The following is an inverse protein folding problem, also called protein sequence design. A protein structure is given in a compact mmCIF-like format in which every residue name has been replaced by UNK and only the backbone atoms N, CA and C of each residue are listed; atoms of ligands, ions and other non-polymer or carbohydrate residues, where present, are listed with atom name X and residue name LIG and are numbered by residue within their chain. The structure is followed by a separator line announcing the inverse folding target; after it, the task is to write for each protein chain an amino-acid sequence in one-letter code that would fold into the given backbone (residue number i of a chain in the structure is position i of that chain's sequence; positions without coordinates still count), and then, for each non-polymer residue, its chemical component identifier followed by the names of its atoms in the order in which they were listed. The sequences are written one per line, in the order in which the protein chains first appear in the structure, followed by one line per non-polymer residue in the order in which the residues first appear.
data_IF_650161844188
#
_entry.id   IF_650161844188
#
_cell.length_a   1.000
_cell.length_b   1.000
_cell.length_c   1.000
_cell.angle_alpha   90.00
_cell.angle_beta   90.00
_cell.angle_gamma   90.00
#
_symmetry.space_group_name_H-M   'P 1'
#
loop_
_entity.id
_entity.type
_entity.pdbx_description
1 polymer ?
#
# COMPACT_ATOMS: atom_id res chain seq x y z
N UNK A 1 -20.07 -8.20 -1.89
CA UNK A 1 -18.81 -8.56 -1.19
C UNK A 1 -18.07 -9.45 -1.89
N UNK A 2 -16.37 -9.60 -0.81
CA UNK A 2 -15.57 -10.67 -2.05
C UNK A 2 -15.00 -11.69 -1.24
N UNK A 3 -14.98 -12.48 -1.89
CA UNK A 3 -14.66 -14.19 -1.42
C UNK A 3 -13.41 -14.93 -2.27
N UNK A 4 -12.54 -15.29 -1.61
CA UNK A 4 -11.13 -15.52 -2.55
C UNK A 4 -11.57 -17.46 -2.52
N UNK A 5 -11.71 -18.03 -3.78
CA UNK A 5 -11.36 -19.61 -3.35
C UNK A 5 -10.46 -20.00 -4.72
N UNK A 6 -9.67 -21.01 -4.16
CA UNK A 6 -8.67 -21.43 -5.34
C UNK A 6 -9.65 -21.90 -6.61
N UNK A 7 -10.73 -23.20 -6.57
CA UNK A 7 -11.33 -23.88 -7.18
C UNK A 7 -12.63 -24.12 -7.17
N UNK A 8 -13.79 -23.90 -8.23
CA UNK A 8 -15.07 -24.51 -7.32
C UNK A 8 -15.06 -25.89 -6.60
N UNK A 9 -15.95 -25.45 -5.22
CA UNK A 9 -15.85 -26.76 -3.94
C UNK A 9 -17.46 -26.49 -3.54
N UNK A 10 -16.92 -27.62 -2.76
CA UNK A 10 -18.77 -27.55 -2.00
C UNK A 10 -18.61 -26.32 -1.13
N UNK A 11 -18.22 -25.79 -0.86
CA UNK A 11 -17.87 -24.08 0.17
C UNK A 11 -18.40 -23.25 -0.76
N UNK A 12 -18.30 -23.31 -2.09
CA UNK A 12 -18.66 -21.81 -3.42
C UNK A 12 -19.77 -22.36 -3.78
N UNK A 13 -20.11 -23.25 -3.94
CA UNK A 13 -21.70 -23.95 -3.88
C UNK A 13 -22.47 -23.58 -2.48
N UNK A 14 -22.16 -23.81 -1.43
CA UNK A 14 -22.71 -23.57 -0.47
C UNK A 14 -22.86 -21.71 0.01
N UNK A 15 -21.56 -21.34 -0.31
CA UNK A 15 -22.15 -19.69 -0.40
C UNK A 15 -22.95 -19.28 -1.42
N UNK A 16 -23.20 -20.52 -2.67
CA UNK A 16 -23.80 -19.17 -3.96
C UNK A 16 -25.40 -19.97 -3.61
N UNK A 17 -25.74 -20.96 -2.48
CA UNK A 17 -26.99 -21.20 -2.45
C UNK A 17 -27.48 -19.93 -1.18
N UNK A 18 -26.58 -19.91 -0.37
CA UNK A 18 -26.80 -18.52 0.63
C UNK A 18 -27.12 -17.24 0.09
N UNK A 19 -26.36 -17.23 -1.04
CA UNK A 19 -26.97 -15.59 -1.72
C UNK A 19 -28.44 -15.58 -1.84
N UNK A 20 -28.71 -16.88 -2.14
CA UNK A 20 -30.41 -16.91 -2.71
C UNK A 20 -31.17 -16.66 -1.72
N UNK A 21 -30.93 -17.11 -0.26
CA UNK A 21 -31.87 -17.08 0.89
C UNK A 21 -31.49 -15.69 1.49
N UNK A 22 -30.21 -15.17 1.39
CA UNK A 22 -30.12 -14.14 2.15
C UNK A 22 -29.96 -12.64 1.60
N UNK A 23 -30.23 -12.62 0.17
CA UNK A 23 -30.47 -11.48 -0.50
C UNK A 23 -28.68 -10.66 -0.47
N UNK A 24 -27.91 -11.73 0.16
CA UNK A 24 -26.47 -10.88 0.02
C UNK A 24 -25.75 -11.13 -1.09
N UNK A 25 -25.18 -10.46 -2.18
CA UNK A 25 -24.31 -10.67 -3.18
C UNK A 25 -22.79 -10.33 -2.96
N UNK A 26 -22.61 -11.90 -3.48
CA UNK A 26 -20.93 -12.26 -3.63
C UNK A 26 -20.43 -12.22 -4.89
N UNK A 27 -18.96 -11.71 -4.81
CA UNK A 27 -18.31 -11.88 -6.33
C UNK A 27 -17.27 -13.14 -5.58
N UNK A 28 -17.24 -14.16 -6.31
CA UNK A 28 -16.13 -15.27 -5.65
C UNK A 28 -15.07 -14.78 -6.80
N UNK A 29 -13.64 -14.41 -6.55
CA UNK A 29 -12.49 -14.41 -7.22
C UNK A 29 -11.97 -15.84 -6.95
N UNK A 30 -11.00 -15.78 -7.96
CA UNK A 30 -9.92 -17.08 -7.67
C UNK A 30 -8.66 -16.58 -6.74
N UNK A 31 -8.42 -17.36 -5.52
CA UNK A 31 -7.17 -16.77 -4.66
C UNK A 31 -5.93 -17.03 -5.70
N UNK A 32 -5.13 -15.94 -5.47
CA UNK A 32 -3.73 -15.95 -5.49
C UNK A 32 -3.28 -16.97 -5.27
N UNK A 33 -1.91 -17.40 -6.08
CA UNK A 33 -1.36 -18.67 -5.84
C UNK A 33 -0.09 -17.67 -4.59
N UNK A 34 0.28 -18.19 -3.63
CA UNK A 34 1.11 -17.99 -2.07
C UNK A 34 2.18 -19.19 -3.11
N UNK A 35 3.78 -18.92 -3.19
CA UNK A 35 4.23 -18.71 -3.39
C UNK A 35 4.92 -20.81 -2.02
N UNK A 36 5.73 -21.32 -2.80
CA UNK A 36 5.34 -22.83 -2.00
C UNK A 36 6.87 -22.38 -1.07
N UNK A 37 7.63 -22.04 -1.36
CA UNK A 37 8.76 -20.99 -0.72
C UNK A 37 8.48 -20.07 0.56
N UNK A 38 7.19 -19.38 0.44
CA UNK A 38 6.81 -18.78 1.61
C UNK A 38 6.10 -19.37 2.43
N UNK A 39 5.44 -20.33 2.08
CA UNK A 39 4.76 -21.35 3.35
C UNK A 39 5.63 -22.07 3.97
N UNK A 40 6.89 -22.65 3.05
CA UNK A 40 7.41 -23.71 3.70
C UNK A 40 8.42 -22.38 4.97
N UNK A 41 9.00 -21.22 4.61
CA UNK A 41 9.07 -20.35 5.60
C UNK A 41 8.31 -20.13 6.72
N UNK A 42 6.87 -19.57 6.20
CA UNK A 42 6.15 -18.89 7.03
C UNK A 42 5.68 -20.55 8.32
N UNK A 43 6.08 -21.72 8.12
CA UNK A 43 5.68 -22.95 8.81
C UNK A 43 6.98 -23.19 9.66
N UNK A 44 7.79 -22.60 9.13
CA UNK A 44 9.08 -22.51 10.02
C UNK A 44 9.60 -20.94 10.88
N UNK A 45 8.42 -19.89 10.76
CA UNK A 45 8.77 -18.96 11.60
C UNK A 45 8.33 -19.40 12.74
N UNK A 46 8.09 -18.98 13.87
CA UNK A 46 8.02 -19.42 15.40
C UNK A 46 8.61 -19.32 16.72
N UNK A 47 8.30 -18.77 17.80
CA UNK A 47 9.78 -18.57 18.73
C UNK A 47 9.48 -20.21 19.25
N UNK A 48 11.51 -20.00 19.75
CA UNK A 48 12.06 -21.20 19.88
C UNK A 48 11.48 -21.81 21.23
N UNK A 49 11.18 -23.28 21.25
CA UNK A 49 10.13 -23.83 22.17
C UNK A 49 9.35 -24.32 21.45
N UNK A 50 8.81 -23.77 20.65
CA UNK A 50 7.16 -24.36 19.91
C UNK A 50 7.29 -25.51 19.05
N UNK A 51 7.03 -26.43 18.99
CA UNK A 51 6.79 -27.84 17.58
C UNK A 51 5.87 -27.49 17.25
N UNK A 52 4.36 -27.22 17.20
CA UNK A 52 3.71 -26.70 17.01
C UNK A 52 3.88 -25.65 15.38
N UNK A 53 3.68 -26.16 14.08
CA UNK A 53 3.64 -25.46 13.06
C UNK A 53 2.01 -25.78 12.50
N UNK A 54 1.79 -24.56 11.54
CA UNK A 54 0.88 -24.79 10.32
C UNK A 54 0.77 -25.49 9.25
N UNK A 55 0.11 -26.48 9.25
CA UNK A 55 -0.29 -27.05 8.03
C UNK A 55 0.19 -26.23 6.66
N UNK A 56 0.70 -26.88 5.83
CA UNK A 56 0.73 -26.48 4.40
C UNK A 56 -0.54 -25.68 3.85
N UNK A 57 -1.80 -25.79 3.90
CA UNK A 57 -3.32 -25.33 3.54
C UNK A 57 -3.46 -24.14 4.50
N UNK A 58 -3.31 -24.38 6.02
CA UNK A 58 -3.42 -23.52 6.88
C UNK A 58 -2.45 -22.21 6.73
N UNK A 59 -1.13 -22.25 6.67
CA UNK A 59 0.22 -21.39 6.06
C UNK A 59 -0.57 -20.34 4.81
N UNK A 60 -0.41 -21.65 3.44
CA UNK A 60 -1.49 -21.13 2.68
C UNK A 60 -2.28 -20.01 2.45
N UNK A 61 -3.52 -20.66 3.25
CA UNK A 61 -4.77 -19.37 3.39
C UNK A 61 -4.38 -18.29 4.09
N UNK A 62 -3.42 -18.32 5.28
CA UNK A 62 -3.05 -17.02 6.37
C UNK A 62 -2.31 -16.24 4.97
N UNK A 63 -1.16 -16.30 4.32
CA UNK A 63 -0.27 -15.75 3.49
C UNK A 63 -1.11 -15.45 2.44
N UNK A 64 -2.44 -16.30 2.06
CA UNK A 64 -3.44 -15.51 1.12
C UNK A 64 -3.85 -14.37 1.31
N UNK A 65 -4.12 -13.71 2.24
CA UNK A 65 -4.59 -12.93 3.10
C UNK A 65 -3.74 -11.72 3.25
N UNK A 66 -2.54 -12.19 3.10
CA UNK A 66 -1.34 -11.25 3.13
C UNK A 66 -0.99 -10.44 1.53
N UNK A 67 -1.52 -9.87 0.56
CA UNK A 67 -1.64 -9.08 -0.41
C UNK A 67 -1.34 -7.79 -0.13
N UNK A 68 -1.24 -7.12 0.59
CA UNK A 68 -0.74 -5.96 1.17
C UNK A 68 -0.94 -5.88 2.64
N UNK A 69 0.18 -5.26 2.93
CA UNK A 69 -0.13 -4.97 4.72
C UNK A 69 0.24 -4.01 4.61
N UNK A 70 -0.69 -3.25 5.83
CA UNK A 70 -0.11 -1.88 6.21
C UNK A 70 0.95 -2.11 7.59
N UNK A 71 1.77 -1.19 8.18
CA UNK A 71 2.97 -1.37 8.74
C UNK A 71 2.79 0.34 9.23
N UNK A 72 2.83 0.31 11.00
CA UNK A 72 2.87 1.42 11.77
C UNK A 72 3.44 1.69 12.71
N UNK A 73 4.50 2.73 12.92
CA UNK A 73 5.50 2.83 13.91
C UNK A 73 4.60 3.13 15.33
N UNK A 74 4.91 2.86 16.38
CA UNK A 74 4.18 2.26 17.61
C UNK A 74 4.18 4.20 18.24
N UNK A 75 5.24 4.84 17.61
CA UNK A 75 4.81 6.26 17.89
C UNK A 75 3.83 7.37 16.95
N UNK A 76 3.04 6.49 15.86
CA UNK A 76 2.45 7.14 14.90
C UNK A 76 0.84 7.66 15.90
N UNK A 77 0.76 9.03 15.57
CA UNK A 77 -1.24 9.62 15.99
C UNK A 77 -1.81 8.79 14.49
N UNK A 78 -3.01 8.95 14.41
CA UNK A 78 -3.79 9.17 13.26
C UNK A 78 -5.12 9.58 14.20
N UNK A 79 -5.83 10.44 13.05
CA UNK A 79 -7.27 10.32 13.37
C UNK A 79 -8.68 9.88 13.33
N UNK A 80 -9.09 9.57 14.26
CA UNK A 80 -10.56 9.13 14.29
C UNK A 80 -11.04 8.87 12.80
N UNK A 81 -10.97 9.58 12.62
CA UNK A 81 -11.54 10.01 10.61
C UNK A 81 -10.70 9.03 9.39
N UNK A 82 -9.78 8.12 10.04
CA UNK A 82 -8.37 7.39 9.55
C UNK A 82 -9.44 6.59 8.22
N UNK A 83 -10.20 6.07 8.66
CA UNK A 83 -11.39 5.49 7.30
C UNK A 83 -11.69 6.43 6.15
N UNK A 84 -12.18 7.30 6.72
CA UNK A 84 -12.74 7.93 5.62
C UNK A 84 -11.64 9.03 4.97
N UNK A 85 -10.83 9.16 5.27
CA UNK A 85 -9.13 9.81 4.92
C UNK A 85 -8.86 8.99 3.91
N UNK A 86 -8.32 7.98 4.26
CA UNK A 86 -7.75 6.19 3.45
C UNK A 86 -9.02 6.06 2.63
N UNK A 87 -10.31 6.04 2.76
CA UNK A 87 -10.92 6.39 1.01
C UNK A 87 -10.43 7.41 0.15
N UNK A 88 -10.57 8.44 0.92
CA UNK A 88 -9.73 9.63 -0.35
C UNK A 88 -8.20 9.42 -0.67
N UNK A 89 -7.26 8.60 0.58
CA UNK A 89 -6.69 8.82 -0.18
C UNK A 89 -6.49 7.50 -1.47
N UNK A 90 -6.88 5.80 -0.79
CA UNK A 90 -7.53 5.37 -2.36
C UNK A 90 -8.19 5.63 -3.52
N UNK A 91 -9.11 6.39 -3.37
CA UNK A 91 -9.44 7.35 -4.93
C UNK A 91 -8.18 8.48 -5.58
N UNK A 92 -7.61 8.44 -4.89
CA UNK A 92 -6.71 9.77 -5.68
C UNK A 92 -5.08 8.73 -6.26
N UNK A 93 -5.13 7.67 -5.19
CA UNK A 93 -3.60 6.46 -5.75
C UNK A 93 -4.53 6.39 -6.80
N UNK A 94 -5.71 5.57 -7.39
CA UNK A 94 -5.86 5.09 -8.08
C UNK A 94 -6.50 6.44 -9.30
N UNK A 95 -6.46 7.68 -9.27
CA UNK A 95 -6.51 9.02 -10.54
C UNK A 95 -4.99 8.87 -10.56
N UNK A 96 -4.14 8.31 -9.62
CA UNK A 96 -2.76 9.11 -10.12
C UNK A 96 -1.94 8.08 -10.62
N UNK A 97 -2.38 6.87 -10.62
CA UNK A 97 -1.94 5.52 -11.62
C UNK A 97 -2.44 5.86 -12.70
N UNK A 98 -3.55 5.87 -12.84
CA UNK A 98 -4.38 6.06 -14.22
C UNK A 98 -3.68 7.06 -15.19
N UNK A 99 -2.93 8.18 -14.52
CA UNK A 99 -2.86 9.28 -15.15
C UNK A 99 -1.33 9.70 -16.05
N UNK A 100 -0.76 8.22 -16.52
CA UNK A 100 0.78 7.70 -16.54
C UNK A 100 0.57 7.01 -18.17
N UNK A 101 -0.72 7.74 -18.80
CA UNK A 101 -1.20 7.17 -19.86
C UNK A 101 -0.14 7.74 -21.43
N UNK A 102 0.53 8.45 -21.24
CA UNK A 102 0.97 9.35 -22.43
C UNK A 102 2.32 8.93 -23.12
N UNK A 103 3.32 8.50 -22.56
CA UNK A 103 4.50 8.15 -22.91
C UNK A 103 5.23 7.14 -22.35
N UNK A 104 4.35 5.91 -22.79
CA UNK A 104 4.37 4.17 -23.10
C UNK A 104 5.25 3.04 -21.84
N UNK A 105 5.03 3.70 -20.98
CA UNK A 105 4.35 2.32 -19.73
C UNK A 105 3.21 2.41 -19.12
N UNK A 106 2.79 1.99 -19.80
CA UNK A 106 1.16 1.40 -19.23
C UNK A 106 1.26 0.24 -18.08
N UNK A 107 0.79 0.48 -16.80
CA UNK A 107 0.81 -0.19 -15.86
C UNK A 107 -1.14 -0.72 -16.12
N UNK A 108 -1.14 -1.61 -17.35
CA UNK A 108 -1.78 -2.36 -17.83
C UNK A 108 -3.08 -2.85 -16.96
N UNK A 109 -2.24 -3.12 -15.50
CA UNK A 109 -3.11 -3.62 -14.35
C UNK A 109 -4.00 -2.87 -13.60
N UNK A 110 -3.88 -1.36 -14.13
CA UNK A 110 -4.89 -0.28 -12.94
C UNK A 110 -6.27 0.02 -13.43
N UNK A 111 -6.81 -0.02 -14.85
CA UNK A 111 -8.04 0.11 -15.13
C UNK A 111 -8.77 -0.49 -14.46
N UNK A 112 -8.38 -1.73 -14.45
CA UNK A 112 -9.72 -3.41 -14.33
C UNK A 112 -9.58 -3.31 -12.43
N UNK A 113 -8.16 -3.29 -12.01
CA UNK A 113 -7.96 -3.18 -10.42
C UNK A 113 -8.78 -2.45 -9.54
N UNK A 114 -9.60 -3.32 -8.86
CA UNK A 114 -10.62 -2.39 -7.85
C UNK A 114 -10.04 -2.69 -6.35
N UNK A 115 -8.37 -2.79 -6.34
CA UNK A 115 -7.67 -2.81 -5.09
C UNK A 115 -7.91 -1.33 -4.56
N UNK A 116 -8.29 -1.04 -3.49
CA UNK A 116 -8.09 0.22 -2.56
C UNK A 116 -7.13 1.27 -2.92
N UNK A 117 -5.76 0.61 -3.53
CA UNK A 117 -4.97 1.04 -3.33
C UNK A 117 -4.16 1.26 -4.81
N UNK A 118 -4.46 0.03 -5.20
CA UNK A 118 -3.75 -0.75 -6.77
C UNK A 118 -2.58 -1.66 -5.98
N UNK A 119 -2.47 -2.70 -7.19
CA UNK A 119 -1.91 -3.62 -7.08
C UNK A 119 -0.37 -3.01 -7.82
N UNK A 120 0.07 -2.44 -8.53
CA UNK A 120 0.93 -1.60 -9.62
C UNK A 120 1.75 -0.94 -8.25
N UNK A 121 1.93 -0.58 -7.07
CA UNK A 121 2.84 0.06 -6.46
C UNK A 121 3.21 -0.99 -5.88
N UNK A 122 4.75 -1.16 -5.27
CA UNK A 122 5.61 -1.74 -4.23
C UNK A 122 5.59 -1.32 -3.27
N UNK A 123 5.36 -0.14 -2.54
CA UNK A 123 5.21 0.41 -1.22
C UNK A 123 4.39 1.86 -1.53
N UNK A 124 3.63 1.86 -0.89
CA UNK A 124 3.18 3.17 -0.52
C UNK A 124 3.04 3.85 0.83
N UNK A 125 3.80 5.20 1.12
CA UNK A 125 4.30 5.53 2.00
C UNK A 125 2.42 6.49 2.88
N UNK A 126 2.10 6.39 3.94
CA UNK A 126 1.05 7.08 4.46
C UNK A 126 1.32 8.06 5.21
N UNK A 127 1.71 9.15 4.48
CA UNK A 127 2.70 10.63 5.75
C UNK A 127 3.65 11.22 4.96
N UNK A 128 4.46 12.05 5.62
CA UNK A 128 5.49 12.76 5.27
C UNK A 128 6.44 12.91 6.17
N UNK A 129 7.87 12.25 5.75
CA UNK A 129 8.95 12.87 6.25
C UNK A 129 10.49 13.45 5.71
N UNK A 130 10.02 14.48 5.21
CA UNK A 130 11.02 15.17 4.56
C UNK A 130 11.14 14.62 3.15
N UNK A 131 10.07 13.55 2.80
CA UNK A 131 9.92 13.32 1.39
C UNK A 131 9.68 14.70 0.53
N UNK A 132 10.53 15.07 -0.91
CA UNK A 132 10.14 15.88 -1.80
C UNK A 132 9.30 14.89 -3.03
N UNK A 133 8.58 15.91 -3.81
CA UNK A 133 7.94 15.41 -4.96
C UNK A 133 9.21 15.25 -6.21
N UNK A 134 9.30 14.43 -7.37
CA UNK A 134 10.37 14.41 -8.09
C UNK A 134 9.87 15.51 -9.40
N UNK A 135 8.31 15.26 -9.52
CA UNK A 135 7.56 16.52 -10.95
C UNK A 135 6.80 17.57 -10.45
N UNK A 136 7.04 18.42 -9.86
CA UNK A 136 6.02 19.42 -9.10
C UNK A 136 5.47 20.35 -10.14
N UNK A 137 6.90 20.75 -10.96
CA UNK A 137 6.44 21.81 -11.70
C UNK A 137 5.91 20.83 -13.37
N UNK A 138 5.90 19.70 -13.33
CA UNK A 138 5.40 19.23 -14.34
C UNK A 138 6.54 18.95 -15.54
N UNK A 139 7.75 19.34 -15.44
CA UNK A 139 8.53 19.67 -16.94
C UNK A 139 9.41 17.83 -16.92
N UNK A 140 9.73 16.94 -15.82
CA UNK A 140 10.12 16.14 -15.78
C UNK A 140 9.40 15.10 -16.80
N UNK A 141 10.05 14.60 -17.85
CA UNK A 141 8.89 13.72 -18.34
C UNK A 141 9.10 12.23 -18.14
N UNK A 142 9.63 12.01 -17.58
CA UNK A 142 10.55 10.49 -16.59
C UNK A 142 9.94 10.33 -15.12
N UNK A 143 9.11 11.46 -14.77
CA UNK A 143 8.20 11.59 -13.23
C UNK A 143 6.89 11.50 -13.21
N UNK A 144 6.18 11.32 -12.40
CA UNK A 144 4.28 11.42 -12.56
C UNK A 144 4.41 13.02 -11.97
N UNK A 145 3.29 14.09 -12.35
CA UNK A 145 3.20 15.21 -11.71
C UNK A 145 2.35 15.02 -10.66
N UNK A 146 2.35 15.42 -9.99
CA UNK A 146 1.38 14.91 -8.10
C UNK A 146 0.03 15.23 -8.81
N UNK A 147 -0.44 14.13 -7.88
CA UNK A 147 -2.15 14.80 -8.05
C UNK A 147 -2.60 15.42 -6.63
N UNK A 148 -2.90 16.18 -6.39
CA UNK A 148 -3.48 17.61 -5.37
C UNK A 148 -5.00 17.15 -4.89
N UNK A 149 -5.36 16.86 -4.19
CA UNK A 149 -6.46 16.54 -3.68
C UNK A 149 -7.03 17.41 -2.31
N UNK A 150 -8.65 17.38 -2.29
CA UNK A 150 -8.97 18.63 -1.52
C UNK A 150 -9.53 17.61 -0.01
N UNK A 151 -8.78 17.78 1.00
CA UNK A 151 -9.25 17.16 2.29
C UNK A 151 -9.38 18.34 3.47
N UNK A 152 -10.65 18.20 4.04
CA UNK A 152 -11.05 19.33 4.75
C UNK A 152 -10.73 18.78 6.51
N UNK A 153 -10.15 17.54 6.78
CA UNK A 153 -9.33 16.67 7.76
C UNK A 153 -8.07 16.96 7.28
N UNK A 154 -7.41 17.53 6.59
CA UNK A 154 -6.09 17.67 6.83
C UNK A 154 -5.46 19.34 7.56
N UNK A 155 -5.11 19.29 8.66
CA UNK A 155 -4.31 20.54 9.69
C UNK A 155 -3.99 21.84 8.86
N UNK A 156 -4.51 23.18 9.16
CA UNK A 156 -3.89 24.43 8.58
C UNK A 156 -2.61 24.05 8.56
N UNK A 157 -1.82 25.04 7.39
CA UNK A 157 -0.18 25.36 7.47
C UNK A 157 0.14 25.97 8.83
N UNK A 158 -0.66 26.02 9.47
CA UNK A 158 -0.36 26.92 10.62
C UNK A 158 0.34 26.03 11.82
N UNK A 159 -0.48 24.44 11.77
CA UNK A 159 -0.81 23.93 12.84
C UNK A 159 0.59 22.81 12.41
N UNK A 160 1.46 23.05 11.09
CA UNK A 160 2.47 22.18 11.34
C UNK A 160 3.80 22.55 12.16
N UNK A 161 4.42 22.15 12.88
CA UNK A 161 5.61 22.08 13.04
C UNK A 161 6.71 21.67 12.80
N UNK A 162 7.78 22.11 13.49
CA UNK A 162 9.43 21.29 13.40
C UNK A 162 9.96 21.39 12.01
N UNK A 163 10.63 20.34 11.84
CA UNK A 163 11.64 20.56 10.17
C UNK A 163 10.85 20.03 9.11
N UNK A 164 10.27 19.25 9.33
CA UNK A 164 8.88 18.56 7.88
C UNK A 164 8.28 19.58 8.02
N UNK A 165 7.89 20.84 8.20
CA UNK A 165 7.07 21.80 7.69
C UNK A 165 6.70 22.10 6.77
N UNK A 166 8.27 22.77 6.21
CA UNK A 166 8.74 23.38 4.88
C UNK A 166 8.45 22.75 3.65
N UNK A 167 8.88 21.12 4.25
CA UNK A 167 8.53 20.13 3.06
C UNK A 167 6.78 20.27 2.64
N UNK A 168 6.45 20.11 3.39
CA UNK A 168 4.63 20.37 3.27
C UNK A 168 4.33 21.40 3.11
N UNK A 169 4.49 22.66 3.56
CA UNK A 169 3.91 24.16 2.73
C UNK A 169 4.49 24.66 2.15
N UNK A 170 5.36 24.05 1.06
CA UNK A 170 5.71 24.84 -0.34
C UNK A 170 5.76 24.04 -0.97
N UNK A 171 5.23 22.56 -1.01
CA UNK A 171 4.61 21.79 -1.75
C UNK A 171 3.44 21.44 -2.31
N UNK A 172 2.61 21.48 -0.96
CA UNK A 172 1.38 20.95 -0.99
C UNK A 172 0.25 22.38 -0.97
N UNK A 173 -0.65 22.92 -1.59
CA UNK A 173 -1.49 23.82 -1.59
C UNK A 173 -2.00 23.95 0.07
N UNK A 174 -2.95 25.06 0.47
CA UNK A 174 -3.11 24.92 1.89
C UNK A 174 -4.71 23.95 1.55
N UNK A 175 -5.28 23.23 2.60
CA UNK A 175 -6.74 22.64 2.40
C UNK A 175 -6.81 21.32 1.34
N UNK A 176 -5.35 21.08 1.11
CA UNK A 176 -5.09 19.86 -0.18
C UNK A 176 -3.85 18.71 0.69
N UNK A 177 -4.20 18.03 -0.16
CA UNK A 177 -3.40 16.66 0.03
C UNK A 177 -2.73 16.01 -1.18
N UNK A 178 -1.50 15.24 -1.41
CA UNK A 178 -0.83 15.19 -2.42
C UNK A 178 -0.59 13.62 -2.82
N UNK A 179 -0.62 13.15 -3.61
CA UNK A 179 -0.30 11.84 -4.01
C UNK A 179 0.64 11.83 -5.04
N UNK A 180 2.52 11.33 -4.87
CA UNK A 180 2.80 11.66 -5.98
C UNK A 180 4.27 10.32 -5.81
N UNK A 181 5.27 10.68 -6.74
CA UNK A 181 6.48 9.55 -6.65
C UNK A 181 7.31 10.14 -5.65
N UNK A 182 7.72 9.76 -4.38
CA UNK A 182 8.75 10.40 -3.13
C UNK A 182 9.81 10.06 -4.11
N UNK A 183 10.83 11.00 -3.29
CA UNK A 183 12.10 11.21 -3.42
C UNK A 183 12.63 12.02 -2.07
N UNK A 184 13.40 11.06 -1.19
CA UNK A 184 13.90 11.34 -0.03
C UNK A 184 13.17 10.74 1.13
N UNK A 185 12.15 9.78 1.46
CA UNK A 185 11.42 9.09 1.95
C UNK A 185 12.63 9.13 3.10
N UNK A 186 12.66 9.40 4.62
CA UNK A 186 13.64 9.64 5.13
C UNK A 186 12.78 8.59 6.70
N UNK A 187 11.86 8.27 6.51
CA UNK A 187 11.29 8.06 7.92
C UNK A 187 10.07 6.47 7.57
N UNK A 188 9.55 5.51 8.12
CA UNK A 188 9.14 4.60 7.84
C UNK A 188 7.82 4.39 8.70
N UNK A 189 7.27 5.97 10.00
CA UNK A 189 6.54 5.98 10.33
C UNK A 189 5.19 5.45 9.77
N UNK A 190 4.69 5.12 8.73
CA UNK A 190 3.54 4.59 8.02
C UNK A 190 3.45 4.43 6.73
N UNK A 191 3.61 3.09 6.39
CA UNK A 191 3.47 2.53 5.17
C UNK A 191 2.78 0.76 4.87
N UNK A 192 2.35 1.50 3.77
CA UNK A 192 1.33 0.02 2.96
C UNK A 192 2.73 -0.13 2.07
N UNK A 193 2.59 -1.94 2.12
CA UNK A 193 3.99 -2.89 0.95
C UNK A 193 2.84 -3.89 0.58
N UNK A 194 2.79 -4.17 -0.77
CA UNK A 194 2.58 -5.24 -1.33
C UNK A 194 3.63 -6.71 -1.24
N UNK A 195 2.79 -7.52 -1.54
CA UNK A 195 4.07 -8.59 -1.22
C UNK A 195 4.83 -8.94 -2.04
N UNK A 196 5.04 -8.28 -3.42
CA UNK A 196 5.82 -8.14 -4.29
C UNK A 196 6.76 -7.13 -4.00
N UNK A 197 6.16 -5.95 -3.36
CA UNK A 197 7.25 -5.17 -2.83
C UNK A 197 7.63 -5.26 -1.29
N UNK A 198 7.46 -6.16 -0.70
CA UNK A 198 8.23 -6.76 0.45
C UNK A 198 9.46 -7.53 -0.07
N UNK A 199 8.58 -8.47 -0.93
CA UNK A 199 10.12 -9.14 -1.92
C UNK A 199 11.45 -8.03 -2.56
N UNK A 200 10.84 -7.15 -2.85
CA UNK A 200 11.58 -6.09 -3.90
C UNK A 200 12.56 -5.58 -3.24
N UNK A 201 12.09 -4.82 -1.61
CA UNK A 201 12.62 -4.18 -0.76
C UNK A 201 13.65 -5.17 0.02
N UNK A 202 13.56 -6.83 0.31
CA UNK A 202 14.31 -6.95 1.24
C UNK A 202 16.05 -7.43 0.53
N UNK A 203 16.14 -7.57 -0.47
CA UNK A 203 17.46 -7.82 -1.11
C UNK A 203 18.25 -6.18 -0.87
N UNK A 204 17.55 -4.88 -0.97
CA UNK A 204 18.26 -3.72 -0.64
C UNK A 204 18.23 -3.30 0.43
N UNK A 205 17.06 -3.68 1.18
CA UNK A 205 17.73 -3.94 3.18
C UNK A 205 18.64 -4.79 3.82
N UNK A 206 18.90 -5.89 3.07
CA UNK A 206 20.18 -6.48 3.91
C UNK A 206 21.29 -6.43 3.07
N UNK A 207 22.00 -5.22 2.37
CA UNK A 207 23.20 -5.18 1.59
C UNK A 207 23.98 -4.62 2.64
N UNK A 208 25.42 -4.77 2.87
CA UNK A 208 26.10 -5.01 4.02
C UNK A 208 26.91 -3.19 4.07
N UNK A 209 26.20 -2.48 3.60
CA UNK A 209 26.26 -0.54 3.48
C UNK A 209 25.51 0.11 4.24
N UNK A 210 26.14 -0.37 5.91
CA UNK A 210 25.46 0.21 7.03
C UNK A 210 24.98 1.70 7.24
N UNK A 211 23.88 1.86 6.47
CA UNK A 211 22.53 2.84 6.50
C UNK A 211 21.36 2.02 7.32
N UNK A 212 20.57 3.24 7.91
CA UNK A 212 19.60 3.09 8.25
C UNK A 212 18.52 2.37 7.37
N UNK A 213 17.52 1.53 7.58
CA UNK A 213 16.25 0.75 6.90
C UNK A 213 15.40 1.85 5.88
N UNK A 214 15.15 2.61 6.20
CA UNK A 214 14.51 4.39 6.09
C UNK A 214 15.23 4.64 5.04
N UNK A 215 17.11 5.22 5.11
CA UNK A 215 17.67 5.65 4.05
C UNK A 215 17.90 4.92 2.49
N UNK A 216 17.07 3.69 2.76
CA UNK A 216 17.34 2.78 1.40
C UNK A 216 16.54 3.03 0.70
N UNK A 217 15.37 3.29 0.97
CA UNK A 217 14.06 3.42 0.27
C UNK A 217 14.05 4.89 -0.22
N UNK A 218 14.79 5.88 -0.73
CA UNK A 218 14.55 7.19 -1.20
C UNK A 218 13.85 7.57 -2.52
N UNK A 219 13.06 6.41 -2.68
CA UNK A 219 13.22 6.03 -4.39
C UNK A 219 11.77 5.85 -5.03
N UNK A 220 11.16 5.70 -3.79
CA UNK A 220 9.74 4.37 -3.86
C UNK A 220 8.88 5.60 -3.95
N UNK A 221 6.97 5.58 -4.77
CA UNK A 221 6.56 6.48 -4.29
C UNK A 221 5.62 6.65 -3.00
N UNK A 222 5.55 7.95 -2.55
CA UNK A 222 4.88 8.10 -1.61
C UNK A 222 3.29 9.17 -1.54
N UNK A 223 2.68 8.78 -0.48
CA UNK A 223 1.44 9.52 -0.05
C UNK A 223 1.47 10.36 0.71
N UNK A 224 1.09 11.76 0.61
CA UNK A 224 1.83 12.81 1.48
C UNK A 224 -0.04 12.91 2.68
N UNK A 225 -0.15 12.15 4.01
CA UNK A 225 -1.20 12.81 4.37
C UNK A 225 -0.51 14.25 5.25
#
# INVERSE_FOLDING_TARGET
MLVLSKTPSWRTRGLNAATQLTGLDFTIAPQPPVAKLSIETFRKMGSVGKTTRPEPGSAAAWLAHLETALILEDDVNWDLRIKDQMRLVSDNVRAFGRSYGKTGHQLVSDLDDSTPYGTGLDVLWVGHCGSLSHNQNGHDENHRRPVYYIDPTRPTNQQYYGWARDFVINEVPQGRRAVHESRMTKCTFAYAVSQKGAYNLFNPATAPNGEAFDCRYTNTAAIRS
#
